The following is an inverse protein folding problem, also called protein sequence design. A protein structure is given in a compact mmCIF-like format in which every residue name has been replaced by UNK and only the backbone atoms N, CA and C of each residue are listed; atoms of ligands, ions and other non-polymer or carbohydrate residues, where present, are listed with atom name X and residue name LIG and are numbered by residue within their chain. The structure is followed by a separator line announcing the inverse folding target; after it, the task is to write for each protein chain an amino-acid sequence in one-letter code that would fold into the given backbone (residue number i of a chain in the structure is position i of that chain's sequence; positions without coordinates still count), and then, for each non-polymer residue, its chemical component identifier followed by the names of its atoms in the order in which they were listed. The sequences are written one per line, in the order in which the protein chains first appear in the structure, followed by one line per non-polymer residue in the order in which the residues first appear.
data_IF_236412376731
#
_entry.id   IF_236412376731
#
_cell.length_a   1.000
_cell.length_b   1.000
_cell.length_c   1.000
_cell.angle_alpha   90.00
_cell.angle_beta   90.00
_cell.angle_gamma   90.00
#
_symmetry.space_group_name_H-M   'P 1'
#
loop_
_entity.id
_entity.type
_entity.pdbx_description
1 polymer ?
#
# COMPACT_ATOMS: atom_id res chain seq x y z
N UNK A 1 12.44 17.17 8.06
CA UNK A 1 12.57 15.62 7.90
C UNK A 1 11.85 14.89 7.07
N UNK A 2 11.88 13.98 6.32
CA UNK A 2 11.16 13.82 5.42
C UNK A 2 9.57 13.49 5.59
N UNK A 3 9.56 12.47 7.14
CA UNK A 3 7.80 12.11 7.27
C UNK A 3 8.15 12.34 9.04
N UNK A 4 7.10 12.07 9.71
CA UNK A 4 6.80 11.77 11.12
C UNK A 4 7.26 9.91 11.46
N UNK A 5 6.33 9.38 10.47
CA UNK A 5 6.11 8.06 10.88
C UNK A 5 5.89 7.76 9.71
N UNK A 6 6.00 5.89 9.11
CA UNK A 6 5.34 5.58 7.87
C UNK A 6 4.72 4.39 8.91
N UNK A 7 3.80 3.75 7.98
CA UNK A 7 2.76 2.66 8.35
C UNK A 7 2.93 2.01 6.78
N UNK A 8 3.65 1.36 7.27
CA UNK A 8 3.31 -0.33 5.62
C UNK A 8 2.97 -1.39 6.19
N UNK A 9 1.73 -2.11 5.08
CA UNK A 9 1.25 -3.49 5.12
C UNK A 9 1.92 -3.90 3.98
N UNK A 10 2.26 -5.53 4.57
CA UNK A 10 2.68 -6.14 4.47
C UNK A 10 2.01 -8.02 4.30
N UNK A 11 1.31 -7.99 3.01
CA UNK A 11 0.80 -9.28 3.10
C UNK A 11 1.41 -11.04 3.64
N UNK A 12 2.59 -10.76 3.32
CA UNK A 12 3.43 -11.51 3.31
C UNK A 12 4.73 -11.65 4.75
N UNK A 13 4.03 -12.73 5.86
CA UNK A 13 4.79 -12.31 7.25
C UNK A 13 6.26 -12.56 6.81
N UNK A 14 6.84 -13.53 6.28
CA UNK A 14 8.13 -13.82 6.38
C UNK A 14 8.91 -12.54 5.36
N UNK A 15 8.16 -11.61 4.55
CA UNK A 15 8.63 -10.52 4.03
C UNK A 15 8.08 -9.34 4.90
N UNK A 16 7.43 -8.95 5.68
CA UNK A 16 7.27 -8.11 6.80
C UNK A 16 8.14 -8.39 7.56
N UNK A 17 8.79 -9.75 8.60
CA UNK A 17 9.52 -10.00 9.40
C UNK A 17 10.91 -9.32 9.12
N UNK A 18 11.30 -9.78 8.05
CA UNK A 18 12.57 -9.57 7.44
C UNK A 18 12.67 -7.94 7.15
N UNK A 19 11.65 -7.42 6.90
CA UNK A 19 11.65 -5.94 6.91
C UNK A 19 11.57 -5.23 7.99
N UNK A 20 11.39 -5.65 9.12
CA UNK A 20 11.10 -5.17 10.18
C UNK A 20 12.27 -5.18 11.05
N UNK A 21 13.19 -6.52 10.96
CA UNK A 21 14.79 -6.66 11.14
C UNK A 21 15.54 -5.61 10.62
N UNK A 22 15.52 -5.54 9.17
CA UNK A 22 16.28 -4.61 8.32
C UNK A 22 15.57 -3.12 8.88
N UNK A 23 14.43 -3.02 9.54
CA UNK A 23 14.39 -1.37 9.95
C UNK A 23 15.19 -1.16 11.05
N UNK A 24 15.06 -1.89 12.22
CA UNK A 24 15.89 -2.40 13.36
C UNK A 24 17.22 -2.16 13.18
N UNK A 25 18.17 -3.09 12.11
CA UNK A 25 19.58 -2.39 11.87
C UNK A 25 19.94 -1.40 11.48
N UNK A 26 18.63 -0.48 10.85
CA UNK A 26 19.06 0.78 10.26
C UNK A 26 18.72 1.70 11.08
N UNK A 27 18.19 1.24 12.37
CA UNK A 27 18.04 2.46 13.47
C UNK A 27 16.28 3.41 12.82
N UNK A 28 15.63 2.39 12.38
CA UNK A 28 14.69 3.39 11.87
C UNK A 28 13.44 2.83 12.28
N UNK A 29 12.98 3.95 13.69
CA UNK A 29 12.23 3.61 14.70
C UNK A 29 10.51 4.30 14.54
N UNK A 30 10.70 4.49 13.38
CA UNK A 30 9.83 5.63 13.59
C UNK A 30 8.21 4.78 12.39
N UNK A 31 8.84 3.76 11.59
CA UNK A 31 8.19 2.65 10.77
C UNK A 31 7.65 1.58 11.63
N UNK A 32 6.40 1.59 11.23
CA UNK A 32 5.14 0.54 12.06
C UNK A 32 4.52 -0.28 11.04
N UNK A 33 4.83 -1.96 11.16
CA UNK A 33 4.93 -2.42 10.05
C UNK A 33 3.13 -3.26 10.30
N UNK A 34 2.48 -3.58 9.42
CA UNK A 34 1.62 -4.67 9.47
C UNK A 34 1.15 -5.98 8.51
N UNK A 35 1.26 -6.72 9.06
CA UNK A 35 0.80 -8.06 8.21
C UNK A 35 -0.40 -8.21 8.29
N UNK A 36 -1.24 -7.42 6.72
CA UNK A 36 -2.17 -7.52 6.53
C UNK A 36 -2.79 -7.47 4.93
N UNK A 37 -3.64 -7.14 4.72
CA UNK A 37 -4.43 -6.90 3.12
C UNK A 37 -4.13 -5.42 3.05
N UNK A 38 -3.30 -4.83 2.06
CA UNK A 38 -3.37 -3.88 1.38
C UNK A 38 -4.35 -3.28 0.79
N UNK A 39 -5.17 -3.71 0.39
CA UNK A 39 -6.50 -3.21 -0.09
C UNK A 39 -7.44 -2.56 0.52
N UNK A 40 -7.07 -2.88 2.18
CA UNK A 40 -7.87 -2.37 3.30
C UNK A 40 -7.26 -1.16 4.01
N UNK A 41 -6.27 -0.78 3.38
CA UNK A 41 -4.94 0.22 4.30
C UNK A 41 -4.98 -0.44 5.99
N UNK A 42 -5.13 0.89 6.43
CA UNK A 42 -4.78 0.62 7.88
C UNK A 42 -5.90 1.76 8.43
N UNK A 43 -7.14 1.75 8.53
CA UNK A 43 -8.19 2.53 8.80
C UNK A 43 -7.97 3.12 10.50
N UNK A 44 -7.13 2.43 11.13
CA UNK A 44 -6.86 2.86 12.71
C UNK A 44 -5.76 4.00 12.74
N UNK A 45 -5.36 4.27 11.61
CA UNK A 45 -3.96 4.92 11.63
C UNK A 45 -4.20 6.45 10.57
N UNK A 46 -5.46 6.15 10.02
CA UNK A 46 -6.44 7.42 8.66
C UNK A 46 -6.73 8.56 9.69
N UNK A 47 -6.70 10.08 8.87
CA UNK A 47 -5.92 9.99 8.03
C UNK A 47 -4.76 9.99 7.14
N UNK A 48 -3.96 9.87 6.27
CA UNK A 48 -2.63 9.74 5.76
C UNK A 48 -3.06 10.97 5.45
N UNK A 49 -1.57 11.96 4.76
CA UNK A 49 -1.01 12.39 4.35
C UNK A 49 -1.04 12.01 2.76
N UNK A 50 -0.04 10.94 3.05
CA UNK A 50 0.11 10.26 1.89
C UNK A 50 0.38 8.76 1.88
N UNK A 51 -0.36 8.20 0.71
CA UNK A 51 -0.77 6.57 0.69
C UNK A 51 0.54 6.12 -0.41
N UNK A 52 1.32 5.30 -0.78
CA UNK A 52 1.96 5.09 -1.33
C UNK A 52 1.66 3.53 -1.65
N UNK A 53 1.66 2.93 -3.13
CA UNK A 53 0.69 1.26 -3.38
C UNK A 53 2.37 0.90 -3.74
N UNK A 54 2.74 -0.20 -3.82
CA UNK A 54 3.81 -0.54 -4.39
C UNK A 54 3.80 -1.81 -5.32
N UNK A 55 2.25 -1.97 -5.24
CA UNK A 55 1.63 -3.31 -6.15
C UNK A 55 0.85 -2.67 -6.92
N UNK A 56 0.36 -3.33 -8.10
CA UNK A 56 -0.79 -3.08 -9.18
C UNK A 56 -1.92 -3.38 -8.84
N UNK A 57 -2.87 -2.42 -8.15
CA UNK A 57 -4.33 -2.74 -8.56
C UNK A 57 -5.37 -2.60 -9.67
N UNK A 58 -6.25 -3.37 -9.43
CA UNK A 58 -6.96 -3.58 -10.73
C UNK A 58 -8.01 -2.05 -11.15
N UNK A 59 -7.92 -1.60 -9.48
CA UNK A 59 -8.95 0.01 -10.07
C UNK A 59 -8.32 0.72 -8.87
N UNK A 60 -8.19 1.81 -8.21
CA UNK A 60 -8.00 2.54 -7.22
C UNK A 60 -8.62 1.84 -6.26
N UNK A 61 -8.57 1.40 -5.06
CA UNK A 61 -9.45 0.77 -3.62
C UNK A 61 -10.27 2.35 -3.24
N UNK A 62 -11.23 2.30 -3.07
CA UNK A 62 -12.02 3.22 -2.14
C UNK A 62 -11.47 3.50 -0.45
N UNK A 63 -11.20 2.35 0.11
CA UNK A 63 -10.51 2.10 1.22
C UNK A 63 -9.35 3.15 1.69
N UNK A 64 -8.77 3.32 0.28
CA UNK A 64 -7.44 3.64 0.48
C UNK A 64 -7.92 4.99 0.40
N UNK A 65 -8.54 5.56 -0.78
CA UNK A 65 -9.42 7.02 -0.44
C UNK A 65 -9.49 7.82 0.85
N UNK A 66 -10.40 6.73 1.14
CA UNK A 66 -11.45 7.19 2.61
C UNK A 66 -10.39 7.42 3.79
N UNK A 67 -9.15 6.59 3.06
CA UNK A 67 -8.07 7.09 4.87
C UNK A 67 -7.16 8.69 3.94
N UNK A 68 -7.28 8.72 3.00
CA UNK A 68 -6.91 10.27 2.61
C UNK A 68 -7.05 11.43 3.75
N UNK A 69 -6.42 12.40 4.11
CA UNK A 69 -6.74 13.11 4.54
C UNK A 69 -7.06 14.72 3.18
N UNK A 70 -7.68 15.70 4.31
CA UNK A 70 -7.79 17.01 2.90
C UNK A 70 -6.46 17.02 2.39
N UNK A 71 -6.57 17.38 0.99
CA UNK A 71 -5.32 17.20 0.41
C UNK A 71 -3.89 16.27 0.34
N UNK A 72 -4.51 15.26 0.50
CA UNK A 72 -3.66 14.02 0.87
C UNK A 72 -3.62 13.47 -0.66
N UNK A 73 -2.31 12.64 -0.80
CA UNK A 73 -2.00 11.91 -2.03
C UNK A 73 -1.69 10.69 -1.90
N UNK A 74 -2.48 9.72 -2.91
CA UNK A 74 -2.48 8.49 -3.28
C UNK A 74 -1.53 8.75 -4.55
N UNK A 75 -0.42 7.34 -4.70
CA UNK A 75 0.43 7.27 -5.61
C UNK A 75 0.47 5.19 -5.72
N UNK A 76 -0.24 5.13 -6.97
CA UNK A 76 -0.59 3.90 -7.18
C UNK A 76 -0.31 3.32 -8.82
N UNK A 77 0.36 2.47 -8.37
CA UNK A 77 0.12 1.48 -10.33
C UNK A 77 -1.15 0.84 -10.35
N UNK A 78 -1.89 1.70 -11.69
CA UNK A 78 -3.38 0.61 -12.01
C UNK A 78 -3.38 -0.18 -13.16
N UNK A 79 -3.93 -1.16 -13.41
CA UNK A 79 -4.02 -1.50 -14.45
C UNK A 79 -4.17 -3.00 -14.57
N UNK A 80 -4.73 -4.18 -15.57
CA UNK A 80 -5.03 -5.30 -15.82
C UNK A 80 -3.39 -5.82 -15.11
N UNK A 81 -3.50 -7.36 -14.53
CA UNK A 81 -2.10 -8.19 -14.73
C UNK A 81 -1.93 -9.02 -16.26
N UNK A 82 -0.49 -8.66 -16.06
CA UNK A 82 0.30 -8.95 -17.40
C UNK A 82 0.29 -8.41 -18.28
N UNK A 83 0.00 -6.93 -18.22
CA UNK A 83 -0.81 -5.94 -18.94
C UNK A 83 0.73 -4.54 -18.76
N UNK A 84 0.70 -3.42 -19.23
CA UNK A 84 1.45 -2.53 -18.77
C UNK A 84 0.43 -1.56 -17.81
N UNK A 85 0.43 -1.09 -17.06
CA UNK A 85 0.28 -0.73 -16.15
C UNK A 85 0.53 1.03 -15.77
N UNK A 86 -0.20 1.90 -15.28
CA UNK A 86 -0.32 3.57 -15.20
C UNK A 86 -0.13 3.65 -13.77
N UNK A 87 1.18 3.87 -13.48
CA UNK A 87 1.11 5.18 -12.12
C UNK A 87 0.12 6.32 -11.85
N UNK A 88 -1.02 6.21 -11.26
CA UNK A 88 -1.60 7.15 -11.09
C UNK A 88 -1.27 8.05 -9.58
N UNK A 89 -1.77 9.27 -9.58
CA UNK A 89 -1.64 10.28 -8.09
C UNK A 89 -3.09 10.71 -8.67
N UNK A 90 -3.39 10.23 -7.44
CA UNK A 90 -5.22 10.73 -7.15
C UNK A 90 -4.77 12.04 -6.07
N UNK A 91 -5.61 12.91 -6.06
CA UNK A 91 -5.41 13.97 -4.50
C UNK A 91 -6.71 13.91 -4.08
N UNK A 92 -7.12 14.45 -2.70
CA UNK A 92 -8.30 14.44 -2.50
C UNK A 92 -8.82 16.10 -2.26
N UNK A 93 -9.95 16.42 -2.59
CA UNK A 93 -10.37 18.00 -2.86
C UNK A 93 -11.93 17.45 -2.27
N UNK A 94 -11.52 18.07 -1.15
CA UNK A 94 -12.93 17.90 0.11
C UNK A 94 -13.36 16.39 -0.41
N UNK A 95 -14.51 16.34 -1.07
CA UNK A 95 -15.52 14.59 -1.18
C UNK A 95 -15.24 14.78 -2.47
N UNK A 96 -14.32 14.93 -3.37
CA UNK A 96 -13.71 14.66 -4.98
C UNK A 96 -12.70 14.02 -4.82
N UNK A 97 -12.15 13.09 -5.89
CA UNK A 97 -10.66 12.89 -5.87
C UNK A 97 -10.34 13.16 -7.52
N UNK A 98 -9.11 13.88 -7.49
CA UNK A 98 -8.56 14.09 -8.26
C UNK A 98 -7.86 12.96 -9.27
N UNK A 99 -7.40 12.41 -10.60
CA UNK A 99 -6.48 11.32 -10.79
C UNK A 99 -6.10 11.98 -11.51
N UNK A 100 -4.02 12.20 -11.78
CA UNK A 100 -3.57 12.41 -12.75
C UNK A 100 -2.91 11.20 -13.44
N UNK A 101 -2.51 10.71 -14.73
CA UNK A 101 -1.83 9.79 -15.04
C UNK A 101 -0.28 10.17 -15.37
N UNK A 102 0.70 9.64 -14.52
CA UNK A 102 2.28 10.13 -14.58
C UNK A 102 3.13 9.55 -15.32
N UNK A 103 3.21 7.64 -14.82
CA UNK A 103 4.25 6.62 -16.08
C UNK A 103 3.50 5.35 -16.46
N UNK A 104 3.65 4.82 -17.40
CA UNK A 104 3.70 3.15 -18.09
C UNK A 104 5.12 2.37 -17.09
N UNK A 105 4.48 1.76 -16.09
CA UNK A 105 5.09 0.67 -15.24
C UNK A 105 4.51 -0.91 -15.86
N UNK A 106 5.42 -1.82 -14.84
CA UNK A 106 5.28 -3.24 -14.52
C UNK A 106 4.97 -3.58 -13.44
N UNK A 107 4.52 -3.80 -12.59
CA UNK A 107 3.91 -4.45 -10.79
C UNK A 107 3.75 -5.65 -10.88
N UNK A 108 3.58 -6.44 -9.60
CA UNK A 108 3.50 -7.72 -9.28
C UNK A 108 1.93 -6.95 -8.98
N UNK A 109 1.17 -8.05 -9.09
CA UNK A 109 -0.40 -7.43 -8.44
C UNK A 109 -0.90 -6.91 -7.26
N UNK A 110 -1.80 -6.13 -6.31
CA UNK A 110 -1.92 -6.14 -5.43
C UNK A 110 -3.33 -7.06 -5.71
N UNK A 111 -3.15 -8.20 -4.30
CA UNK A 111 -3.89 -9.32 -4.09
C UNK A 111 -4.32 -9.14 -2.60
N UNK A 112 -6.44 -9.03 -2.77
CA UNK A 112 -6.92 -9.07 -1.94
C UNK A 112 -6.75 -10.34 -1.24
N UNK A 113 -6.95 -10.35 0.22
CA UNK A 113 -6.96 -10.79 1.09
C UNK A 113 -5.31 -11.92 1.45
N UNK A 114 -5.22 -12.05 2.59
CA UNK A 114 -3.79 -12.94 3.22
C UNK A 114 -3.67 -14.39 2.52
N UNK A 115 -2.45 -14.53 2.15
CA UNK A 115 -2.46 -15.61 1.59
C UNK A 115 -2.40 -16.64 2.39
N UNK A 116 -3.25 -17.95 1.75
CA UNK A 116 -3.09 -19.17 2.57
C UNK A 116 -2.04 -19.09 3.63
N UNK A 117 -2.79 -19.93 5.08
CA UNK A 117 -1.18 -20.21 5.89
C UNK A 117 -0.87 -21.19 5.08
N UNK A 118 0.82 -21.18 4.71
CA UNK A 118 1.73 -22.35 4.59
C UNK A 118 1.35 -23.09 5.66
N UNK A 119 0.19 -24.68 5.68
CA UNK A 119 0.20 -25.65 6.72
C UNK A 119 -0.56 -26.21 6.28
N UNK A 120 -1.18 -27.85 6.45
CA UNK A 120 0.46 -28.65 6.87
C UNK A 120 -0.01 -29.29 5.33
N UNK A 121 2.10 -30.14 5.13
CA UNK A 121 1.85 -31.74 4.50
C UNK A 121 1.01 -32.40 5.32
N UNK A 122 -0.08 -32.60 4.36
CA UNK A 122 -1.01 -33.78 4.21
C UNK A 122 0.16 -34.81 4.92
N UNK A 123 -0.78 -36.03 5.99
CA UNK A 123 0.24 -36.85 6.27
C UNK A 123 0.25 -37.90 5.52
#
# INVERSE_FOLDING_TARGET
GLCRRVYTVERHRDLMEVAQRRFSELDLHTVVTRHGDGWMGWPEQAPFDRIIVTAAAASVPDDLNDQLGEGGILVIPVGPKDETQTILRVTRRGDSFEEERLLSVRFVPLVEGLPPSEGGSGA
#
